data_IF_571886881368
#
_entry.id   IF_571886881368
#
_cell.length_a   1.000
_cell.length_b   1.000
_cell.length_c   1.000
_cell.angle_alpha   90.00
_cell.angle_beta   90.00
_cell.angle_gamma   90.00
#
_symmetry.space_group_name_H-M   'P 1'
#
loop_
_entity.id
_entity.type
_entity.pdbx_description
1 polymer ?
#
# COMPACT_ATOMS: atom_id res chain seq x y z
N UNK A 1 -18.71 -4.80 13.43
CA UNK A 1 -17.18 -5.09 13.35
C UNK A 1 -16.70 -3.90 13.99
N UNK A 2 -16.45 -4.22 15.05
CA UNK A 2 -15.22 -2.92 15.85
C UNK A 2 -14.16 -2.77 16.39
N UNK A 3 -13.44 -2.08 15.99
CA UNK A 3 -11.89 -1.82 15.82
C UNK A 3 -11.24 -0.53 16.90
N UNK A 4 -10.22 -1.05 17.84
CA UNK A 4 -9.65 -0.12 18.50
C UNK A 4 -7.82 -0.09 17.99
N UNK A 5 -7.94 1.13 16.97
CA UNK A 5 -6.51 1.56 16.89
C UNK A 5 -6.07 2.05 17.78
N UNK A 6 -5.01 1.26 18.82
CA UNK A 6 -4.10 2.18 19.25
C UNK A 6 -3.01 2.42 18.43
N UNK A 7 -2.29 3.80 18.77
CA UNK A 7 -1.67 4.25 18.09
C UNK A 7 -0.08 4.90 18.63
N UNK A 8 0.58 3.87 19.02
CA UNK A 8 1.51 4.45 19.73
C UNK A 8 3.10 4.95 18.89
N UNK A 9 3.29 6.50 18.87
CA UNK A 9 4.53 7.27 18.71
C UNK A 9 5.95 6.84 18.40
N UNK A 10 6.44 6.57 17.28
CA UNK A 10 7.75 6.15 17.33
C UNK A 10 8.62 7.60 16.81
N UNK A 11 9.65 8.05 17.97
CA UNK A 11 10.31 9.66 17.32
C UNK A 11 11.46 8.94 16.82
N UNK A 12 11.94 7.62 17.28
CA UNK A 12 13.58 7.29 17.38
C UNK A 12 13.69 5.12 16.86
N UNK A 13 14.45 5.30 16.06
CA UNK A 13 14.91 3.52 15.90
C UNK A 13 15.95 3.69 16.37
N UNK A 14 16.57 2.75 17.31
CA UNK A 14 18.35 2.38 17.42
C UNK A 14 18.87 0.74 17.92
N UNK A 15 19.85 0.71 17.45
CA UNK A 15 20.19 -0.80 17.23
C UNK A 15 21.01 -1.12 18.65
N UNK A 16 20.23 -2.10 19.20
CA UNK A 16 20.75 -2.29 21.05
C UNK A 16 20.61 -3.93 20.93
N UNK A 17 21.13 -4.27 22.27
CA UNK A 17 21.37 -5.53 22.36
C UNK A 17 20.04 -6.43 23.05
N UNK A 18 19.08 -5.44 23.01
CA UNK A 18 17.43 -5.97 23.39
C UNK A 18 16.46 -5.43 22.48
N UNK A 19 15.58 -6.08 22.06
CA UNK A 19 14.37 -5.24 21.46
C UNK A 19 13.23 -4.76 22.57
N UNK A 20 12.89 -3.49 22.39
CA UNK A 20 11.98 -3.11 23.42
C UNK A 20 11.52 -1.75 22.70
N UNK A 21 10.31 -0.85 23.16
CA UNK A 21 9.91 0.17 23.14
C UNK A 21 9.46 1.05 24.56
N UNK A 22 10.70 2.06 24.61
CA UNK A 22 10.69 2.69 26.22
C UNK A 22 10.69 4.25 25.55
N UNK A 23 10.11 4.99 26.02
CA UNK A 23 10.19 6.62 25.32
C UNK A 23 10.00 6.73 24.42
N UNK A 24 9.03 6.43 23.18
CA UNK A 24 9.08 6.37 22.13
C UNK A 24 10.24 6.40 20.93
N UNK A 25 11.46 5.28 21.61
CA UNK A 25 12.15 4.98 20.93
C UNK A 25 12.09 3.58 20.93
N UNK A 26 12.04 2.89 19.49
CA UNK A 26 11.77 1.44 19.39
C UNK A 26 13.85 0.99 19.38
N UNK A 27 13.84 0.13 20.33
CA UNK A 27 15.24 -0.13 19.83
C UNK A 27 15.42 -2.03 19.83
N UNK A 28 16.36 -2.40 18.63
CA UNK A 28 15.65 -3.68 17.82
C UNK A 28 17.40 -4.27 18.04
N UNK A 29 17.42 -5.80 18.66
CA UNK A 29 18.50 -6.49 18.58
C UNK A 29 18.57 -7.15 17.17
N UNK A 30 19.83 -6.97 16.40
CA UNK A 30 20.11 -7.17 15.02
C UNK A 30 19.93 -8.45 14.82
N UNK A 31 20.22 -9.54 15.82
CA UNK A 31 20.24 -10.88 15.68
C UNK A 31 18.91 -12.01 15.40
N UNK A 32 17.98 -11.17 16.57
CA UNK A 32 16.75 -11.17 16.93
C UNK A 32 15.92 -11.23 15.19
N UNK A 33 16.15 -10.01 14.78
CA UNK A 33 15.87 -9.98 13.46
C UNK A 33 16.11 -11.20 12.70
N UNK A 34 17.73 -10.85 12.08
CA UNK A 34 17.86 -11.96 11.33
C UNK A 34 18.02 -13.30 11.02
N UNK A 35 18.06 -13.79 12.60
CA UNK A 35 16.99 -14.94 13.08
C UNK A 35 15.51 -15.15 12.78
N UNK A 36 14.93 -14.10 12.09
CA UNK A 36 13.29 -14.43 12.32
C UNK A 36 13.60 -14.60 10.01
N UNK A 37 14.89 -13.81 10.00
CA UNK A 37 14.43 -13.74 8.38
C UNK A 37 15.38 -14.57 7.74
N UNK A 38 16.01 -15.40 8.37
CA UNK A 38 16.91 -16.52 8.03
C UNK A 38 16.35 -18.00 8.48
N UNK A 39 15.40 -17.82 8.93
CA UNK A 39 14.39 -19.05 9.16
C UNK A 39 14.28 -19.83 7.32
N UNK A 40 13.94 -18.94 6.32
CA UNK A 40 13.68 -19.30 4.99
C UNK A 40 15.25 -19.44 4.71
N UNK A 41 15.16 -20.45 3.94
CA UNK A 41 16.56 -20.89 3.70
C UNK A 41 16.32 -20.14 2.11
N UNK A 42 15.52 -19.43 1.02
CA UNK A 42 15.71 -18.93 -0.09
C UNK A 42 16.56 -17.72 0.21
N UNK A 43 16.90 -16.75 1.61
CA UNK A 43 17.13 -15.90 1.52
C UNK A 43 18.90 -16.47 2.41
N UNK A 44 19.92 -15.93 1.90
CA UNK A 44 21.38 -16.25 2.06
C UNK A 44 21.90 -15.39 3.49
N UNK A 45 21.56 -13.91 3.09
CA UNK A 45 21.83 -12.96 4.34
C UNK A 45 20.99 -12.00 4.39
N UNK A 46 21.06 -11.18 5.43
CA UNK A 46 20.41 -10.07 5.74
C UNK A 46 21.30 -9.05 6.75
N UNK A 47 21.26 -8.01 6.14
CA UNK A 47 21.23 -6.88 6.92
C UNK A 47 20.55 -5.42 7.39
N UNK A 48 19.74 -5.43 8.65
CA UNK A 48 19.69 -4.61 9.42
C UNK A 48 20.41 -2.88 8.83
N UNK A 49 19.46 -2.11 8.20
CA UNK A 49 20.03 -0.57 8.16
C UNK A 49 18.75 0.31 8.41
N UNK A 50 19.01 1.66 9.37
CA UNK A 50 18.10 2.47 9.73
C UNK A 50 18.70 4.00 8.51
N UNK A 51 17.19 4.32 8.26
CA UNK A 51 16.80 5.56 7.58
C UNK A 51 16.40 6.58 8.03
N UNK A 52 16.37 7.43 8.65
CA UNK A 52 16.13 8.70 9.34
C UNK A 52 15.61 9.75 8.79
N UNK A 53 14.36 10.24 8.39
CA UNK A 53 14.07 11.38 8.04
C UNK A 53 14.79 13.05 7.75
N UNK A 54 15.22 13.39 6.68
CA UNK A 54 16.30 14.27 6.32
C UNK A 54 18.00 13.75 6.37
N UNK A 55 18.02 12.33 6.53
CA UNK A 55 18.97 12.12 6.44
C UNK A 55 19.65 11.84 4.91
N UNK A 56 21.17 11.94 4.52
CA UNK A 56 21.70 11.94 3.42
C UNK A 56 21.27 10.59 2.83
N UNK A 57 20.60 9.70 2.41
CA UNK A 57 20.06 8.50 2.65
C UNK A 57 18.76 8.13 1.16
N UNK A 58 19.29 7.56 0.52
CA UNK A 58 18.63 6.75 -0.60
C UNK A 58 18.50 5.09 -0.49
N UNK A 59 17.08 4.80 -0.36
CA UNK A 59 17.12 3.09 -0.20
C UNK A 59 16.70 2.98 -1.69
N UNK A 60 16.91 2.18 -2.76
CA UNK A 60 16.76 1.31 -3.65
C UNK A 60 17.48 0.09 -4.18
N UNK A 61 16.65 -1.03 -4.38
CA UNK A 61 15.08 -0.85 -4.97
C UNK A 61 14.81 -1.23 -3.61
N UNK A 62 13.27 -0.49 -3.27
CA UNK A 62 12.66 -0.91 -2.32
C UNK A 62 11.08 -1.48 -2.90
N UNK A 63 10.86 -2.79 -2.04
CA UNK A 63 9.47 -3.42 -2.54
C UNK A 63 8.48 -3.25 -2.06
N UNK A 64 8.56 -3.43 -0.62
CA UNK A 64 7.08 -2.97 0.20
C UNK A 64 7.93 -2.30 1.59
N UNK A 65 6.62 -1.52 1.86
CA UNK A 65 6.76 -0.57 3.46
C UNK A 65 5.95 -1.22 4.48
N UNK A 66 6.17 -1.36 5.29
CA UNK A 66 4.97 -2.31 6.29
C UNK A 66 5.39 -1.60 7.61
N UNK A 67 3.63 -1.02 8.21
CA UNK A 67 3.24 -0.49 9.81
C UNK A 67 3.83 -1.82 10.54
N UNK A 68 4.74 -1.32 11.67
CA UNK A 68 4.72 -2.63 12.99
C UNK A 68 3.19 -2.44 13.19
N UNK A 69 2.51 -3.70 13.37
CA UNK A 69 1.36 -3.90 14.32
C UNK A 69 1.36 -4.71 15.20
N UNK A 70 0.49 -5.06 16.30
CA UNK A 70 -0.01 -6.12 16.50
C UNK A 70 -1.83 -6.28 17.44
N UNK A 71 -1.69 -7.46 17.30
CA UNK A 71 -3.24 -8.01 18.00
C UNK A 71 -2.91 -7.29 19.29
N UNK A 72 -3.69 -6.74 20.36
CA UNK A 72 -3.90 -6.81 21.85
C UNK A 72 -4.67 -8.26 22.80
N UNK A 73 -4.46 -8.64 23.08
CA UNK A 73 -5.57 -9.57 23.64
C UNK A 73 -6.93 -10.10 22.74
N UNK A 74 -6.08 -10.79 21.70
CA UNK A 74 -7.34 -11.32 21.03
C UNK A 74 -5.91 -12.65 20.45
N UNK A 75 -7.08 -13.60 20.12
CA UNK A 75 -6.77 -15.13 19.95
C UNK A 75 -6.27 -14.98 18.04
N UNK A 76 -6.29 -13.76 17.67
CA UNK A 76 -5.98 -13.35 15.83
C UNK A 76 -4.58 -12.73 15.95
N UNK A 77 -3.96 -13.13 14.71
CA UNK A 77 -2.92 -11.88 14.69
C UNK A 77 -3.22 -10.86 13.26
N UNK A 78 -2.16 -10.02 13.15
CA UNK A 78 -2.09 -9.39 11.93
C UNK A 78 -1.54 -10.51 10.99
N UNK A 79 -1.54 -9.85 9.52
CA UNK A 79 -1.33 -10.47 8.14
C UNK A 79 -1.61 -12.38 8.43
N UNK A 80 -3.02 -12.45 8.25
CA UNK A 80 -3.66 -13.45 8.80
C UNK A 80 -3.75 -14.22 7.70
N UNK A 81 -3.09 -15.80 7.43
CA UNK A 81 -3.21 -17.00 6.14
C UNK A 81 -1.62 -16.46 5.31
N UNK A 82 -1.01 -15.59 5.74
CA UNK A 82 0.46 -15.16 5.16
C UNK A 82 1.47 -15.76 6.67
N UNK A 83 1.70 -15.00 7.57
CA UNK A 83 2.80 -14.89 8.42
C UNK A 83 2.07 -15.50 9.93
N UNK A 84 0.75 -15.39 9.77
CA UNK A 84 -0.17 -15.77 10.91
C UNK A 84 -1.09 -16.99 10.53
N UNK A 85 -1.74 -17.74 11.33
CA UNK A 85 -3.10 -18.54 11.14
C UNK A 85 -3.97 -17.86 10.22
N UNK A 86 -4.64 -18.76 9.62
CA UNK A 86 -5.60 -18.68 8.94
C UNK A 86 -6.79 -17.73 10.33
N UNK A 87 -7.23 -16.49 10.36
CA UNK A 87 -8.64 -15.99 11.20
C UNK A 87 -8.90 -14.78 10.92
N UNK A 88 -9.72 -14.74 11.00
CA UNK A 88 -10.49 -12.91 10.94
C UNK A 88 -9.63 -12.32 11.91
N UNK A 89 -10.16 -10.98 10.74
CA UNK A 89 -9.25 -9.52 11.76
C UNK A 89 -10.09 -8.46 11.79
N UNK A 90 -10.24 -7.42 12.18
CA UNK A 90 -10.72 -5.96 12.09
C UNK A 90 -11.62 -5.90 12.96
N UNK A 91 -11.60 -6.60 14.31
CA UNK A 91 -12.40 -6.72 15.69
C UNK A 91 -11.25 -6.15 17.01
N UNK A 92 -11.78 -6.41 17.78
CA UNK A 92 -11.21 -6.16 19.24
C UNK A 92 -9.50 -4.60 18.76
N UNK A 93 -8.72 -4.90 19.62
CA UNK A 93 -8.04 -3.82 20.02
C UNK A 93 -6.29 -4.22 18.99
N UNK A 94 -5.80 -2.89 18.08
CA UNK A 94 -4.60 -3.38 17.69
C UNK A 94 -3.55 -2.26 17.96
N UNK A 95 -2.75 -2.57 18.32
CA UNK A 95 -1.22 -1.19 18.46
C UNK A 95 -0.46 -1.36 17.37
N UNK A 96 -0.43 -0.18 16.57
CA UNK A 96 0.31 0.68 15.27
C UNK A 96 1.33 1.71 16.01
N UNK A 97 2.56 0.96 15.83
CA UNK A 97 3.70 1.53 15.77
C UNK A 97 3.97 3.20 14.70
N UNK A 98 3.16 4.27 15.41
CA UNK A 98 3.52 5.09 14.52
C UNK A 98 5.06 5.80 14.17
N UNK A 99 5.20 6.18 13.31
CA UNK A 99 6.59 7.26 12.50
C UNK A 99 7.64 6.15 12.19
N UNK A 100 7.46 4.94 12.21
CA UNK A 100 8.36 3.88 11.67
C UNK A 100 7.51 2.86 10.68
N UNK A 101 8.74 2.13 10.12
CA UNK A 101 8.18 1.37 8.98
C UNK A 101 9.39 0.21 8.64
N UNK A 102 8.85 -1.18 8.27
CA UNK A 102 9.82 -1.96 7.87
C UNK A 102 9.61 -1.92 6.32
N UNK A 103 11.17 -1.98 5.58
CA UNK A 103 10.95 -1.25 4.37
C UNK A 103 11.76 -3.20 3.77
N UNK A 104 11.37 -3.51 3.24
CA UNK A 104 12.35 -4.82 2.26
C UNK A 104 12.84 -4.25 0.65
N UNK A 105 13.99 -4.39 1.10
CA UNK A 105 15.32 -3.87 0.24
C UNK A 105 16.18 -4.70 -0.25
N UNK A 106 17.38 -4.94 -1.25
CA UNK A 106 18.42 -5.34 -1.66
C UNK A 106 18.12 -5.91 -3.28
N UNK A 107 18.81 -7.22 -3.23
CA UNK A 107 18.71 -7.92 -4.73
C UNK A 107 17.62 -8.74 -4.61
N UNK A 108 16.63 -7.59 -5.66
CA UNK A 108 15.18 -8.30 -5.40
C UNK A 108 14.95 -8.01 -7.21
N UNK A 109 13.73 -8.04 -7.77
CA UNK A 109 13.38 -7.97 -8.90
C UNK A 109 13.22 -6.28 -9.23
N UNK A 110 14.44 -5.60 -8.76
CA UNK A 110 14.33 -4.24 -9.07
C UNK A 110 13.73 -3.55 -10.22
N UNK A 111 12.94 -3.64 -11.17
CA UNK A 111 12.86 -2.91 -12.85
C UNK A 111 11.69 -2.26 -12.28
N UNK A 112 10.70 -2.80 -11.48
CA UNK A 112 9.49 -2.36 -10.85
C UNK A 112 9.41 -2.28 -9.43
N UNK A 113 10.34 -1.96 -8.98
CA UNK A 113 10.58 -1.21 -7.29
C UNK A 113 11.07 -0.53 -7.73
N UNK A 114 11.20 0.64 -6.25
CA UNK A 114 10.90 2.33 -6.20
C UNK A 114 12.63 2.77 -5.41
N UNK A 115 12.28 3.87 -6.18
CA UNK A 115 13.21 4.87 -4.83
C UNK A 115 13.09 5.64 -3.62
N UNK A 116 13.07 5.65 -2.44
CA UNK A 116 13.16 6.31 -1.60
C UNK A 116 13.97 7.27 -1.17
N UNK A 117 13.93 8.68 -1.70
CA UNK A 117 15.20 9.63 -0.58
C UNK A 117 14.66 10.31 0.81
N UNK A 118 15.38 10.08 1.23
CA UNK A 118 15.55 10.54 2.64
C UNK A 118 15.78 12.16 2.52
N UNK A 119 15.99 12.95 1.90
CA UNK A 119 16.20 14.16 1.81
C UNK A 119 15.87 14.77 0.35
N UNK A 120 15.63 16.08 0.43
CA UNK A 120 15.57 16.73 -0.87
C UNK A 120 14.50 16.75 -2.02
N UNK A 121 14.58 16.70 -3.25
CA UNK A 121 13.36 16.83 -4.37
C UNK A 121 12.46 15.39 -4.41
N UNK A 122 13.23 14.15 -4.46
CA UNK A 122 12.77 13.12 -4.02
C UNK A 122 11.96 12.78 -2.47
N UNK A 123 12.07 13.52 -1.80
CA UNK A 123 11.85 13.13 -0.17
C UNK A 123 10.45 13.78 -0.06
N UNK A 124 10.05 14.51 -1.11
CA UNK A 124 8.69 15.83 -0.74
C UNK A 124 7.67 14.36 -1.70
N UNK A 125 8.68 13.71 -2.70
CA UNK A 125 7.59 12.66 -3.70
C UNK A 125 7.17 11.59 -2.66
N UNK A 126 7.64 11.27 -1.98
CA UNK A 126 6.90 9.82 -1.12
C UNK A 126 6.65 10.32 0.44
N UNK A 127 5.60 9.44 0.85
CA UNK A 127 4.88 9.22 1.85
C UNK A 127 6.19 8.72 3.04
N UNK A 128 7.26 8.04 1.95
CA UNK A 128 8.04 7.23 3.35
C UNK A 128 9.85 8.12 3.72
N UNK A 129 9.66 9.06 2.75
CA UNK A 129 10.74 10.30 4.08
C UNK A 129 10.76 10.64 5.04
N UNK A 130 9.42 10.27 5.37
CA UNK A 130 8.35 11.02 6.87
C UNK A 130 8.54 9.86 7.31
N UNK A 131 8.86 8.39 7.14
CA UNK A 131 9.44 7.47 8.69
C UNK A 131 10.64 7.53 8.82
N UNK A 132 10.90 6.40 9.93
CA UNK A 132 11.55 6.38 10.39
C UNK A 132 11.80 4.50 9.44
N UNK A 133 12.74 4.66 8.78
CA UNK A 133 12.52 3.36 7.57
C UNK A 133 13.82 2.21 8.31
N UNK A 134 13.44 0.63 8.73
CA UNK A 134 14.08 0.07 9.47
C UNK A 134 14.06 -0.83 7.86
N UNK A 135 15.18 -1.08 7.24
CA UNK A 135 15.01 -1.85 5.88
C UNK A 135 16.13 -3.27 6.27
N UNK A 136 15.22 -3.99 5.68
CA UNK A 136 15.57 -5.12 5.23
C UNK A 136 16.61 -5.26 4.12
N UNK A 137 17.90 -5.50 4.12
CA UNK A 137 19.00 -5.33 2.93
C UNK A 137 18.81 -7.20 3.00
N UNK A 138 18.33 -7.77 2.08
CA UNK A 138 17.98 -9.27 1.81
C UNK A 138 18.81 -9.60 0.35
N UNK A 139 19.52 -10.91 0.64
CA UNK A 139 20.02 -11.31 -0.75
C UNK A 139 19.91 -12.85 -0.44
N UNK A 140 19.49 -13.48 -1.81
CA UNK A 140 19.16 -14.39 -2.31
C UNK A 140 20.18 -15.59 -2.26
N UNK A 141 19.73 -16.98 -1.62
CA UNK A 141 20.47 -18.06 -1.73
C UNK A 141 20.78 -18.09 -3.24
N UNK A 142 21.94 -19.08 -3.25
CA UNK A 142 22.29 -19.72 -4.77
C UNK A 142 21.18 -20.20 -5.32
N UNK A 143 20.69 -20.50 -6.67
CA UNK A 143 19.93 -20.95 -7.71
C UNK A 143 18.27 -21.31 -7.22
N UNK A 144 18.33 -20.10 -6.33
CA UNK A 144 16.87 -19.97 -5.76
C UNK A 144 15.75 -19.48 -6.93
N UNK A 145 14.82 -19.81 -7.21
CA UNK A 145 14.05 -19.21 -8.50
C UNK A 145 13.72 -17.79 -7.63
N UNK A 146 13.35 -17.22 -8.45
CA UNK A 146 12.53 -15.94 -8.88
C UNK A 146 11.84 -15.55 -7.49
N UNK A 147 10.58 -16.15 -8.27
CA UNK A 147 9.31 -16.40 -8.00
C UNK A 147 9.20 -16.78 -6.12
N UNK A 148 9.95 -17.79 -5.58
CA UNK A 148 10.69 -18.34 -4.49
C UNK A 148 11.10 -17.32 -3.27
N UNK A 149 11.89 -16.09 -4.20
CA UNK A 149 12.64 -15.78 -3.27
C UNK A 149 11.72 -14.67 -3.29
N UNK A 150 10.96 -14.22 -3.91
CA UNK A 150 9.88 -12.93 -3.65
C UNK A 150 9.32 -12.75 -2.82
N UNK A 151 8.63 -14.32 -2.87
CA UNK A 151 7.58 -14.27 -1.54
C UNK A 151 8.51 -14.53 -0.59
N UNK A 152 9.66 -15.02 -0.18
CA UNK A 152 10.43 -15.13 0.73
C UNK A 152 10.67 -13.43 1.41
N UNK A 153 11.22 -12.77 0.12
CA UNK A 153 11.00 -11.67 0.78
C UNK A 153 10.13 -10.24 1.41
N UNK A 154 8.76 -11.05 1.09
CA UNK A 154 7.50 -10.38 1.49
C UNK A 154 7.07 -11.04 2.56
N UNK A 155 6.87 -12.55 3.30
CA UNK A 155 6.97 -13.28 4.10
C UNK A 155 8.00 -12.30 5.42
N UNK A 156 9.45 -12.38 5.16
CA UNK A 156 10.39 -11.54 6.04
C UNK A 156 10.10 -9.72 6.77
N UNK A 157 9.63 -9.43 5.29
CA UNK A 157 8.80 -8.03 6.33
C UNK A 157 8.15 -8.21 6.97
N UNK A 158 6.59 -8.86 6.58
CA UNK A 158 5.91 -9.36 7.16
C UNK A 158 6.24 -10.10 8.79
N UNK A 159 7.16 -11.07 8.93
CA UNK A 159 7.39 -11.37 10.31
C UNK A 159 7.76 -10.17 10.78
N UNK A 160 8.94 -9.50 10.51
CA UNK A 160 9.44 -8.83 11.19
C UNK A 160 8.74 -7.31 11.67
N UNK A 161 7.72 -6.74 10.48
CA UNK A 161 7.13 -5.98 11.45
C UNK A 161 5.63 -6.71 12.34
N UNK A 162 5.82 -7.63 12.08
CA UNK A 162 4.59 -8.06 13.24
C UNK A 162 5.26 -8.24 14.85
N UNK A 163 6.74 -8.87 14.37
CA UNK A 163 7.48 -9.04 15.91
C UNK A 163 7.70 -7.65 16.24
N UNK A 164 7.92 -6.50 15.51
CA UNK A 164 8.70 -5.08 16.36
C UNK A 164 7.35 -4.96 17.12
N UNK A 165 5.79 -5.30 15.97
CA UNK A 165 4.61 -4.49 16.37
C UNK A 165 4.25 -5.60 17.92
N UNK A 166 4.75 -6.56 18.00
CA UNK A 166 4.16 -7.31 19.43
C UNK A 166 5.26 -6.35 20.67
N UNK A 167 6.56 -5.64 20.69
CA UNK A 167 7.29 -5.47 21.51
C UNK A 167 6.08 -4.14 22.43
N UNK A 168 5.20 -3.51 21.57
CA UNK A 168 4.07 -2.98 21.85
C UNK A 168 2.87 -3.22 22.49
N UNK A 169 3.17 -4.47 22.62
CA UNK A 169 1.44 -5.40 23.43
C UNK A 169 0.83 -4.59 24.64
N UNK A 170 2.10 -4.40 25.68
CA UNK A 170 1.50 -3.90 26.90
C UNK A 170 1.97 -2.38 27.30
N UNK A 171 2.31 -1.52 25.94
CA UNK A 171 2.04 -0.51 26.14
C UNK A 171 1.27 0.34 26.02
N UNK A 172 0.60 1.35 26.83
CA UNK A 172 0.05 2.33 26.65
C UNK A 172 -0.10 3.03 25.51
N UNK A 173 -1.00 2.95 24.66
CA UNK A 173 -1.18 4.18 23.55
C UNK A 173 -1.05 5.61 23.47
N UNK A 174 -0.64 6.07 22.82
CA UNK A 174 -0.46 7.83 22.59
C UNK A 174 -2.45 8.36 22.43
N UNK A 175 -2.77 8.03 21.48
CA UNK A 175 -4.02 7.89 20.77
C UNK A 175 -4.84 6.29 20.57
N UNK A 176 -5.93 6.42 21.16
CA UNK A 176 -7.32 5.09 20.52
C UNK A 176 -8.22 5.86 19.77
N UNK A 177 -8.17 5.11 18.26
CA UNK A 177 -9.23 5.56 17.77
C UNK A 177 -9.94 4.78 17.31
N UNK A 178 -11.57 4.98 17.58
CA UNK A 178 -12.51 3.83 17.58
C UNK A 178 -12.82 3.70 16.16
N UNK A 179 -12.95 2.79 15.02
CA UNK A 179 -13.90 2.23 14.32
C UNK A 179 -15.10 0.94 14.16
N UNK A 180 -15.83 1.52 13.91
CA UNK A 180 -17.03 0.83 13.79
C UNK A 180 -17.86 0.95 12.50
N UNK A 181 -18.39 -0.12 12.19
CA UNK A 181 -19.50 -0.61 10.81
C UNK A 181 -19.95 -1.51 11.79
N UNK A 182 -21.54 -1.73 11.71
CA UNK A 182 -22.77 -2.87 12.03
C UNK A 182 -22.84 -3.39 11.26
N UNK A 183 -23.71 -4.34 11.33
CA UNK A 183 -24.36 -5.31 10.78
C UNK A 183 -25.22 -4.40 9.58
N UNK A 184 -24.74 -5.49 8.31
CA UNK A 184 -25.60 -4.23 7.01
C UNK A 184 -27.01 -4.18 7.44
N UNK A 185 -27.61 -4.58 7.80
CA UNK A 185 -28.90 -3.84 8.39
C UNK A 185 -29.14 -3.09 9.05
N UNK A 186 -28.34 -3.12 10.30
CA UNK A 186 -28.07 -2.02 11.62
C UNK A 186 -27.67 -1.05 10.68
N UNK A 187 -26.66 -0.99 10.53
CA UNK A 187 -25.66 -0.30 9.15
C UNK A 187 -26.62 1.01 8.32
N UNK A 188 -27.64 0.05 7.24
CA UNK A 188 -28.69 0.71 6.68
C UNK A 188 -30.02 1.56 7.19
N UNK A 189 -30.47 0.89 9.19
CA UNK A 189 -30.61 2.07 9.76
C UNK A 189 -30.74 2.63 10.77
N UNK A 190 -28.90 2.99 10.64
CA UNK A 190 -28.62 4.00 11.61
C UNK A 190 -28.41 5.40 11.08
N UNK A 191 -29.00 5.95 10.01
CA UNK A 191 -28.80 6.87 9.02
C UNK A 191 -29.74 7.04 7.90
N UNK A 192 -30.66 6.75 8.11
CA UNK A 192 -31.74 6.52 6.95
C UNK A 192 -31.65 7.18 5.43
N UNK A 193 -31.33 9.06 6.45
CA UNK A 193 -31.87 10.20 5.40
C UNK A 193 -30.62 10.84 5.05
N UNK A 194 -29.45 9.67 5.38
CA UNK A 194 -27.77 10.10 4.96
C UNK A 194 -27.70 9.20 3.06
N UNK A 195 -26.94 9.44 2.23
CA UNK A 195 -26.97 8.34 1.23
C UNK A 195 -25.53 7.47 1.47
N UNK A 196 -26.53 6.35 1.19
CA UNK A 196 -25.43 5.07 1.39
C UNK A 196 -24.43 5.18 0.08
N UNK A 197 -23.09 5.14 1.10
CA UNK A 197 -21.67 4.97 0.30
C UNK A 197 -21.09 3.86 0.44
N UNK A 198 -20.32 3.56 -0.73
CA UNK A 198 -19.40 2.52 -0.34
C UNK A 198 -18.07 3.03 -0.86
N UNK A 199 -16.93 1.86 -0.63
CA UNK A 199 -16.01 1.80 -1.55
C UNK A 199 -15.74 0.49 -2.38
N UNK A 200 -15.08 1.11 -3.59
CA UNK A 200 -14.82 -0.29 -4.33
C UNK A 200 -13.18 -0.16 -4.60
N UNK A 201 -12.16 -0.54 -3.71
CA UNK A 201 -11.32 -1.12 -3.70
C UNK A 201 -10.61 -1.94 -4.76
N UNK A 202 -10.25 -1.47 -5.68
CA UNK A 202 -9.18 -2.40 -7.06
C UNK A 202 -7.82 -2.87 -6.49
N UNK A 203 -7.69 -4.44 -6.45
CA UNK A 203 -6.64 -4.93 -6.20
C UNK A 203 -6.25 -5.13 -7.65
N UNK A 204 -4.24 -4.86 -7.69
CA UNK A 204 -3.49 -5.24 -8.24
C UNK A 204 -3.43 -6.64 -8.91
N UNK A 205 -4.08 -7.05 -10.00
CA UNK A 205 -3.67 -8.94 -10.17
C UNK A 205 -3.38 -8.80 -11.53
N UNK A 206 -2.27 -7.57 -11.79
CA UNK A 206 -1.69 -8.49 -13.24
C UNK A 206 -0.19 -8.01 -12.81
N UNK A 207 0.29 -7.78 -11.73
CA UNK A 207 1.63 -8.09 -11.42
C UNK A 207 2.51 -9.42 -12.02
N UNK A 208 3.53 -9.14 -11.98
CA UNK A 208 4.26 -10.23 -13.06
C UNK A 208 4.55 -11.64 -12.53
N UNK A 209 5.00 -11.14 -11.24
CA UNK A 209 5.51 -12.48 -10.09
C UNK A 209 3.90 -12.86 -9.15
N UNK A 210 3.64 -12.21 -8.78
CA UNK A 210 2.92 -11.98 -7.42
C UNK A 210 1.89 -11.01 -7.61
N UNK A 211 0.44 -11.06 -7.08
CA UNK A 211 -0.44 -9.82 -6.90
C UNK A 211 -0.86 -9.41 -5.21
N UNK A 212 -1.54 -8.63 -4.99
CA UNK A 212 -1.89 -8.03 -3.87
C UNK A 212 -2.56 -9.51 -3.08
N UNK A 213 -2.77 -9.24 -1.91
CA UNK A 213 -3.13 -10.98 -1.52
C UNK A 213 -4.55 -10.51 -0.86
N UNK A 214 -4.95 -11.34 -0.27
CA UNK A 214 -6.37 -11.17 0.43
C UNK A 214 -6.92 -12.14 1.47
N UNK A 215 -6.25 -12.11 2.64
CA UNK A 215 -6.23 -13.08 3.63
C UNK A 215 -5.31 -14.39 3.10
N UNK A 216 -3.83 -13.92 2.56
CA UNK A 216 -3.36 -14.83 2.44
C UNK A 216 -3.74 -15.70 0.87
N UNK A 217 -4.97 -15.24 0.41
CA UNK A 217 -4.93 -15.63 -0.44
C UNK A 217 -4.49 -14.50 -1.94
N UNK A 218 -4.33 -14.63 -2.92
CA UNK A 218 -3.93 -13.54 -3.98
C UNK A 218 -5.32 -13.21 -4.76
N UNK A 219 -5.06 -12.45 -4.91
CA UNK A 219 -6.42 -11.94 -5.11
C UNK A 219 -6.94 -12.11 -6.54
N UNK A 220 -6.29 -12.35 -7.69
CA UNK A 220 -6.44 -13.18 -8.92
C UNK A 220 -7.49 -14.09 -8.88
N UNK A 221 -7.76 -14.82 -7.14
CA UNK A 221 -8.40 -16.00 -7.69
C UNK A 221 -9.48 -16.30 -7.04
N UNK A 222 -9.94 -14.95 -6.32
CA UNK A 222 -11.14 -14.30 -5.62
C UNK A 222 -12.02 -13.20 -6.59
N UNK A 223 -13.51 -13.74 -6.50
CA UNK A 223 -14.52 -12.64 -6.94
C UNK A 223 -14.29 -11.87 -6.33
N UNK A 224 -15.08 -10.56 -6.84
CA UNK A 224 -15.50 -9.47 -5.69
C UNK A 224 -15.72 -9.99 -5.08
N UNK A 225 -15.43 -9.10 -3.91
CA UNK A 225 -16.31 -9.61 -2.33
C UNK A 225 -16.62 -8.25 -1.37
N UNK A 226 -17.00 -8.51 -0.48
CA UNK A 226 -17.26 -7.26 0.13
C UNK A 226 -16.51 -7.81 1.98
N UNK A 227 -15.95 -6.55 2.15
CA UNK A 227 -15.12 -6.44 3.29
C UNK A 227 -15.43 -5.33 4.57
N UNK A 228 -15.33 -5.59 5.70
CA UNK A 228 -15.35 -4.58 6.45
C UNK A 228 -14.12 -3.71 6.99
N UNK A 229 -14.75 -2.36 6.49
CA UNK A 229 -13.08 -1.66 6.68
C UNK A 229 -12.70 -1.77 7.44
N UNK A 230 -12.63 -1.97 8.47
CA UNK A 230 -11.32 -2.70 9.38
C UNK A 230 -10.43 -3.59 9.22
N UNK A 231 -11.20 -4.64 8.55
CA UNK A 231 -10.59 -5.97 8.42
C UNK A 231 -8.65 -5.25 7.20
N UNK A 232 -9.47 -4.05 6.08
CA UNK A 232 -8.62 -3.89 5.56
C UNK A 232 -7.62 -2.85 6.84
N UNK A 233 -7.96 -2.47 7.69
CA UNK A 233 -6.86 -1.97 8.79
C UNK A 233 -6.46 -2.89 9.34
N UNK A 234 -6.67 -3.81 9.40
CA UNK A 234 -6.29 -5.22 10.37
C UNK A 234 -5.47 -6.12 9.69
N UNK A 235 -4.85 -5.78 8.73
CA UNK A 235 -4.07 -6.66 7.25
C UNK A 235 -4.63 -7.03 7.22
N UNK A 236 -5.79 -7.12 6.65
CA UNK A 236 -6.97 -8.27 5.87
C UNK A 236 -5.80 -8.32 4.34
N UNK A 237 -5.59 -7.31 3.94
CA UNK A 237 -5.03 -7.06 2.65
C UNK A 237 -3.68 -6.72 2.71
N UNK A 238 -2.65 -7.23 1.75
CA UNK A 238 -1.42 -6.90 2.20
C UNK A 238 -0.45 -6.57 0.68
N UNK A 239 0.43 -6.04 -0.19
CA UNK A 239 1.03 -5.89 -1.03
C UNK A 239 1.57 -7.50 -1.54
N UNK A 240 1.82 -8.01 -2.64
CA UNK A 240 2.72 -8.64 -3.05
C UNK A 240 2.94 -8.34 -4.64
N UNK A 241 2.23 -7.56 -5.37
CA UNK A 241 2.48 -6.94 -6.38
C UNK A 241 3.85 -6.47 -7.16
N UNK A 242 4.25 -6.92 -8.81
CA UNK A 242 5.22 -6.18 -8.77
C UNK A 242 4.66 -5.36 -10.49
N UNK A 243 4.44 -3.41 -9.75
CA UNK A 243 3.81 -2.81 -10.40
C UNK A 243 4.90 -0.76 -10.35
N UNK A 244 4.60 -0.06 -11.25
CA UNK A 244 4.95 1.17 -11.13
C UNK A 244 4.83 1.24 -9.75
N UNK A 245 6.68 2.11 -9.46
CA UNK A 245 6.91 2.52 -7.79
C UNK A 245 6.07 3.66 -7.49
N UNK A 246 5.34 4.35 -8.10
CA UNK A 246 4.74 5.73 -8.08
C UNK A 246 3.19 5.19 -7.46
N UNK A 247 2.38 4.10 -8.22
CA UNK A 247 0.96 4.61 -8.02
C UNK A 247 0.81 2.71 -7.21
N UNK A 248 1.77 2.01 -7.21
CA UNK A 248 1.70 0.73 -5.82
C UNK A 248 1.24 1.18 -4.56
N UNK A 249 0.24 0.11 -4.04
CA UNK A 249 0.18 0.03 -2.50
C UNK A 249 0.89 -0.75 -1.88
N UNK A 250 1.73 -0.01 -1.54
CA UNK A 250 2.55 -1.19 -0.14
C UNK A 250 1.59 -1.35 1.08
N UNK A 251 2.19 -2.11 1.65
CA UNK A 251 1.34 -2.95 2.64
C UNK A 251 0.81 -1.95 4.10
N UNK A 252 1.78 -0.89 3.66
CA UNK A 252 1.62 0.08 4.99
C UNK A 252 0.54 1.14 4.05
N UNK A 253 0.61 1.66 2.79
CA UNK A 253 -0.90 1.84 2.02
C UNK A 253 -2.06 1.28 2.11
N UNK A 254 -2.25 0.01 2.44
CA UNK A 254 -3.44 -0.66 2.67
C UNK A 254 -3.34 -0.66 4.19
N UNK A 255 -2.54 -0.10 5.30
CA UNK A 255 -3.09 -0.37 6.68
C UNK A 255 -3.61 1.03 7.08
N UNK A 256 -3.21 1.86 6.50
CA UNK A 256 -3.37 2.96 6.61
C UNK A 256 -4.10 3.84 5.08
N UNK A 257 -5.51 2.67 4.76
CA UNK A 257 -5.78 3.50 3.70
C UNK A 257 -6.48 4.87 3.93
N UNK A 258 -6.25 6.23 2.90
CA UNK A 258 -6.84 7.49 3.94
C UNK A 258 -8.46 7.26 3.18
N UNK A 259 -9.04 6.52 2.48
CA UNK A 259 -10.33 6.85 1.54
C UNK A 259 -10.93 6.19 2.64
N UNK A 260 -10.50 5.28 3.68
CA UNK A 260 -11.29 4.41 4.48
C UNK A 260 -11.31 5.58 5.45
N UNK A 261 -10.47 5.88 6.04
CA UNK A 261 -10.20 7.01 7.31
C UNK A 261 -11.22 7.88 6.81
N UNK A 262 -11.32 8.36 5.78
CA UNK A 262 -11.92 10.14 5.60
C UNK A 262 -13.47 8.94 5.49
N UNK A 263 -13.95 8.22 4.72
CA UNK A 263 -15.46 7.82 4.59
C UNK A 263 -15.42 7.52 6.18
N UNK A 264 -14.89 6.89 7.06
CA UNK A 264 -15.35 7.12 8.33
C UNK A 264 -15.44 8.19 9.23
N UNK A 265 -14.54 9.43 9.39
CA UNK A 265 -14.57 10.48 9.42
C UNK A 265 -16.02 11.46 8.75
N UNK A 266 -16.28 10.67 7.42
CA UNK A 266 -17.64 11.41 6.53
C UNK A 266 -19.07 10.90 7.41
N UNK A 267 -18.37 9.36 8.02
CA UNK A 267 -20.08 8.33 8.67
C UNK A 267 -21.03 9.75 8.97
N UNK A 268 -22.22 9.08 8.90
CA UNK A 268 -23.19 9.97 9.84
C UNK A 268 -23.11 11.43 10.02
N UNK A 269 -22.35 12.01 9.59
CA UNK A 269 -22.73 13.46 9.09
C UNK A 269 -23.05 14.15 7.76
N UNK A 270 -22.63 13.69 6.59
CA UNK A 270 -23.16 13.82 5.19
C UNK A 270 -23.14 12.44 4.27
N UNK A 271 -22.60 11.30 4.79
CA UNK A 271 -22.80 10.00 4.26
C UNK A 271 -22.80 9.29 5.46
N UNK A 272 -23.60 7.92 4.68
CA UNK A 272 -23.78 6.40 5.67
C UNK A 272 -23.18 5.54 4.94
N UNK A 273 -21.41 5.07 5.80
CA UNK A 273 -20.44 4.31 5.38
C UNK A 273 -20.53 2.99 4.92
N UNK A 274 -21.22 2.24 3.87
CA UNK A 274 -21.56 0.99 4.32
C UNK A 274 -20.83 -0.34 3.98
N UNK A 275 -19.29 0.26 3.85
CA UNK A 275 -18.22 -0.81 4.02
C UNK A 275 -17.70 -0.69 2.33
N UNK A 276 -16.98 -2.00 2.13
CA UNK A 276 -15.64 -1.78 1.45
C UNK A 276 -16.36 -3.21 0.99
N UNK A 277 -16.25 -3.13 -1.35
CA UNK A 277 -16.43 -3.94 -1.98
C UNK A 277 -14.69 -4.12 -3.04
N UNK A 278 -14.05 -5.47 -2.38
CA UNK A 278 -13.10 -5.58 -3.26
C UNK A 278 -13.28 -6.02 -4.40
N UNK A 279 -12.31 -5.99 -5.84
CA UNK A 279 -12.60 -6.11 -6.93
C UNK A 279 -11.01 -5.99 -7.81
N UNK A 280 -10.84 -6.91 -8.20
CA UNK A 280 -9.53 -7.64 -8.96
C UNK A 280 -9.44 -6.90 -10.66
N UNK A 281 -8.27 -6.43 -10.47
CA UNK A 281 -7.48 -5.81 -11.53
C UNK A 281 -6.92 -6.71 -12.76
N UNK A 282 -8.07 -7.18 -13.01
CA UNK A 282 -7.04 -8.70 -14.65
C UNK A 282 -6.58 -8.30 -15.71
N UNK A 283 -6.07 -8.91 -16.01
CA UNK A 283 -5.21 -9.08 -17.21
C UNK A 283 -6.00 -9.17 -18.29
N UNK A 284 -7.16 -10.16 -18.45
CA UNK A 284 -8.08 -10.51 -19.52
C UNK A 284 -8.99 -10.15 -19.65
N UNK A 285 -9.57 -9.58 -20.78
CA UNK A 285 -10.99 -8.62 -20.61
C UNK A 285 -12.10 -9.50 -20.64
N UNK A 286 -11.82 -10.84 -20.66
CA UNK A 286 -13.48 -11.54 -20.62
C UNK A 286 -13.33 -11.78 -18.58
N UNK A 287 -12.19 -11.59 -17.92
CA UNK A 287 -12.20 -11.40 -16.00
C UNK A 287 -12.32 -9.96 -16.37
N UNK A 288 -11.87 -8.77 -16.94
CA UNK A 288 -12.29 -7.73 -16.26
C UNK A 288 -13.60 -7.53 -16.56
N UNK A 289 -14.66 -8.02 -17.33
CA UNK A 289 -15.97 -8.03 -17.43
C UNK A 289 -16.45 -8.85 -16.36
N UNK A 290 -16.24 -9.96 -15.89
CA UNK A 290 -16.31 -10.48 -14.62
C UNK A 290 -16.15 -9.58 -13.35
N UNK A 291 -15.22 -9.31 -13.50
CA UNK A 291 -14.98 -8.66 -11.78
C UNK A 291 -15.76 -7.33 -12.11
N UNK A 292 -15.95 -6.91 -13.06
CA UNK A 292 -16.97 -4.88 -13.34
C UNK A 292 -18.36 -5.97 -12.99
N UNK A 293 -18.78 -6.71 -13.44
CA UNK A 293 -20.21 -7.36 -13.70
C UNK A 293 -20.52 -7.41 -12.10
N UNK A 294 -19.48 -8.46 -11.25
CA UNK A 294 -19.55 -8.86 -10.14
C UNK A 294 -19.63 -7.45 -8.98
N UNK A 295 -18.88 -6.48 -9.48
CA UNK A 295 -18.69 -5.18 -8.71
C UNK A 295 -20.06 -4.34 -8.87
N UNK A 296 -20.76 -4.28 -9.92
CA UNK A 296 -21.67 -3.39 -10.10
C UNK A 296 -23.11 -4.19 -9.80
N UNK A 297 -23.19 -5.40 -9.71
CA UNK A 297 -23.95 -6.24 -8.78
C UNK A 297 -24.35 -6.13 -7.36
N UNK A 298 -23.32 -5.78 -6.98
CA UNK A 298 -22.80 -5.55 -5.66
C UNK A 298 -22.93 -4.42 -4.94
N UNK A 299 -22.79 -3.68 -5.76
CA UNK A 299 -23.27 -1.69 -5.64
C UNK A 299 -24.73 -1.93 -5.59
N UNK A 300 -25.59 -2.52 -6.14
CA UNK A 300 -26.80 -1.97 -6.66
C UNK A 300 -27.60 -3.07 -5.35
N UNK A 301 -26.64 -4.64 -5.05
CA UNK A 301 -27.65 -5.48 -4.17
C UNK A 301 -27.25 -4.90 -2.98
N UNK A 302 -26.18 -4.04 -2.61
CA UNK A 302 -26.34 -3.15 -1.24
C UNK A 302 -27.19 -1.78 -1.31
N UNK A 303 -27.85 -1.73 -2.39
CA UNK A 303 -28.77 -0.54 -2.46
C UNK A 303 -27.63 1.02 -2.36
N UNK A 304 -26.37 0.93 -2.51
CA UNK A 304 -25.80 2.22 -2.38
C UNK A 304 -26.57 3.25 -3.48
N UNK A 305 -26.23 4.48 -2.77
CA UNK A 305 -26.12 5.39 -3.82
C UNK A 305 -24.99 6.07 -4.80
N UNK A 306 -24.06 5.80 -3.84
CA UNK A 306 -22.62 6.23 -4.51
C UNK A 306 -21.45 5.49 -4.13
N UNK A 307 -20.55 5.67 -4.78
CA UNK A 307 -19.52 4.65 -4.59
C UNK A 307 -18.07 5.33 -4.83
N UNK A 308 -17.22 5.53 -3.98
CA UNK A 308 -15.53 5.77 -4.41
C UNK A 308 -14.77 4.89 -5.06
N UNK A 309 -14.24 4.65 -6.19
CA UNK A 309 -13.17 3.66 -6.93
C UNK A 309 -11.92 4.52 -7.37
N UNK A 310 -11.11 3.43 -6.17
CA UNK A 310 -9.80 3.31 -6.06
C UNK A 310 -8.94 2.59 -7.22
N UNK A 311 -7.92 2.89 -8.19
CA UNK A 311 -7.20 2.03 -8.55
C UNK A 311 -6.19 1.71 -8.18
N UNK A 312 -5.10 0.43 -8.60
CA UNK A 312 -3.82 0.75 -8.34
C UNK A 312 -2.93 0.25 -9.65
N UNK A 313 -2.65 1.41 -10.00
CA UNK A 313 -1.45 0.74 -11.17
C UNK A 313 -1.81 1.92 -12.41
N UNK A 314 -1.11 1.75 -13.88
CA UNK A 314 -1.62 2.29 -15.02
C UNK A 314 -1.82 1.28 -16.37
N UNK A 315 -2.30 2.01 -17.54
CA UNK A 315 -2.69 1.65 -18.32
C UNK A 315 -4.04 0.54 -18.11
N UNK A 316 -3.43 -0.63 -18.10
CA UNK A 316 -4.25 -1.88 -18.81
C UNK A 316 -5.39 -1.62 -17.29
N UNK A 317 -4.95 -1.70 -15.83
CA UNK A 317 -5.89 -1.19 -15.09
C UNK A 317 -6.65 -0.09 -15.21
N UNK A 318 -6.59 0.85 -15.95
CA UNK A 318 -7.47 2.10 -16.66
C UNK A 318 -8.93 1.61 -16.99
N UNK A 319 -8.45 0.42 -17.83
CA UNK A 319 -9.90 0.27 -18.50
C UNK A 319 -10.48 -0.67 -17.36
N UNK A 320 -10.28 -1.45 -16.35
CA UNK A 320 -10.96 -2.22 -15.43
C UNK A 320 -11.46 -0.84 -14.73
N UNK A 321 -10.69 0.47 -14.48
CA UNK A 321 -11.37 1.56 -13.56
C UNK A 321 -12.76 2.16 -14.12
N UNK A 322 -12.39 2.63 -15.57
CA UNK A 322 -13.57 2.74 -16.34
C UNK A 322 -14.84 1.62 -16.69
N UNK A 323 -14.45 0.58 -16.62
CA UNK A 323 -15.19 -0.53 -17.05
C UNK A 323 -16.33 -0.65 -16.06
N UNK A 324 -15.72 -0.74 -14.10
CA UNK A 324 -16.43 -0.36 -13.01
C UNK A 324 -17.12 0.90 -13.21
N UNK A 325 -16.62 1.92 -13.30
CA UNK A 325 -17.59 3.05 -13.66
C UNK A 325 -18.58 3.39 -14.51
N UNK A 326 -18.33 2.54 -15.40
CA UNK A 326 -19.75 2.75 -16.41
C UNK A 326 -20.80 1.47 -16.25
N UNK A 327 -20.58 0.39 -15.61
CA UNK A 327 -21.38 -1.11 -15.34
C UNK A 327 -21.96 -0.40 -13.67
N UNK A 328 -21.28 0.81 -12.79
CA UNK A 328 -21.66 0.98 -11.37
C UNK A 328 -23.08 1.95 -11.85
N UNK A 329 -22.25 2.88 -12.36
CA UNK A 329 -23.48 4.42 -13.23
C UNK A 329 -24.61 3.59 -13.62
N UNK A 330 -24.51 2.09 -14.70
CA UNK A 330 -25.77 2.12 -15.37
C UNK A 330 -26.57 1.54 -14.47
N UNK A 331 -26.03 0.82 -13.38
CA UNK A 331 -27.38 0.60 -12.23
C UNK A 331 -27.56 2.00 -11.28
N UNK A 332 -27.51 2.84 -11.25
CA UNK A 332 -28.48 4.01 -11.19
C UNK A 332 -27.35 4.74 -9.55
N UNK A 333 -26.52 3.74 -9.52
CA UNK A 333 -24.96 4.50 -8.28
C UNK A 333 -24.30 5.17 -8.55
N UNK A 334 -24.24 6.28 -8.39
CA UNK A 334 -23.10 7.47 -8.59
C UNK A 334 -21.49 6.91 -8.63
N UNK A 335 -20.34 7.35 -9.10
CA UNK A 335 -19.24 7.08 -9.22
C UNK A 335 -18.23 8.59 -8.79
N UNK A 336 -17.43 8.18 -7.89
CA UNK A 336 -16.05 8.83 -7.82
C UNK A 336 -14.86 8.30 -8.22
N UNK A 337 -13.98 8.49 -9.11
CA UNK A 337 -12.61 7.99 -9.57
C UNK A 337 -11.66 8.45 -8.90
N UNK A 338 -10.76 7.64 -8.10
CA UNK A 338 -8.83 8.07 -7.64
C UNK A 338 -8.60 7.40 -8.07
N UNK A 339 -7.54 8.03 -9.16
CA UNK A 339 -6.50 7.25 -10.11
C UNK A 339 -5.09 8.68 -10.40
N UNK A 340 -4.01 8.24 -10.99
CA UNK A 340 -3.51 8.82 -11.12
C UNK A 340 -3.11 9.41 -12.59
N UNK A 341 -2.21 9.87 -13.18
CA UNK A 341 -2.24 10.00 -14.80
C UNK A 341 -1.16 10.11 -15.53
N UNK A 342 -0.87 9.24 -16.63
CA UNK A 342 0.46 9.25 -17.07
C UNK A 342 0.36 9.92 -18.67
N UNK A 343 0.29 11.43 -18.31
CA UNK A 343 -0.08 12.36 -19.64
C UNK A 343 1.31 12.87 -20.40
N UNK A 344 2.66 12.14 -20.18
CA UNK A 344 4.03 12.68 -20.94
C UNK A 344 4.59 13.22 -20.15
N UNK A 345 5.54 13.68 -20.59
CA UNK A 345 6.40 14.73 -19.65
C UNK A 345 6.09 16.17 -19.51
N UNK A 346 5.55 16.30 -20.78
CA UNK A 346 4.85 18.01 -20.66
C UNK A 346 3.45 17.92 -20.00
N UNK A 347 3.03 16.80 -19.70
CA UNK A 347 1.54 16.62 -19.24
C UNK A 347 0.46 16.87 -20.20
N UNK A 348 0.74 16.93 -21.65
CA UNK A 348 -0.15 17.04 -22.74
C UNK A 348 -0.88 15.91 -22.93
N UNK A 349 -0.63 14.84 -22.69
CA UNK A 349 -0.86 13.46 -23.91
C UNK A 349 -2.58 13.32 -22.55
N UNK A 350 -3.11 12.32 -23.51
CA UNK A 350 -4.67 11.82 -22.40
C UNK A 350 -3.81 10.98 -21.27
N UNK A 351 -4.73 11.51 -20.56
CA UNK A 351 -3.77 10.71 -18.84
C UNK A 351 -4.02 9.39 -18.50
N UNK A 352 -5.59 8.75 -18.87
CA UNK A 352 -5.90 7.46 -19.03
C UNK A 352 -5.73 6.66 -20.53
N UNK A 353 -5.79 5.21 -20.57
CA UNK A 353 -5.54 4.71 -21.66
C UNK A 353 -6.98 4.63 -22.10
N UNK A 354 -7.76 4.60 -21.34
CA UNK A 354 -9.32 4.44 -21.26
C UNK A 354 -10.06 5.80 -20.94
N UNK A 355 -11.60 5.94 -21.35
CA UNK A 355 -12.39 7.36 -21.23
C UNK A 355 -13.57 6.85 -21.03
N UNK A 356 -14.55 7.06 -20.48
CA UNK A 356 -16.00 7.34 -20.76
C UNK A 356 -16.68 8.45 -20.06
N UNK A 357 -17.83 9.12 -20.89
CA UNK A 357 -18.43 10.18 -20.14
C UNK A 357 -19.01 9.89 -19.10
N UNK A 358 -19.22 8.63 -18.67
CA UNK A 358 -20.01 8.32 -17.17
C UNK A 358 -18.77 8.84 -16.09
N UNK A 359 -17.56 8.90 -16.19
CA UNK A 359 -16.26 9.08 -15.47
C UNK A 359 -16.11 10.74 -15.17
N UNK A 360 -17.40 11.42 -14.89
CA UNK A 360 -17.23 12.60 -14.93
C UNK A 360 -16.93 13.44 -13.57
N UNK A 361 -16.55 12.38 -12.12
CA UNK A 361 -16.16 12.95 -11.23
C UNK A 361 -14.82 11.74 -10.68
N UNK A 362 -13.31 12.83 -11.41
CA UNK A 362 -12.02 12.20 -10.90
C UNK A 362 -11.59 13.14 -9.97
N UNK A 363 -11.02 12.34 -9.35
CA UNK A 363 -9.54 12.56 -8.09
C UNK A 363 -8.45 12.00 -8.93
N UNK A 364 -7.26 12.85 -9.26
CA UNK A 364 -5.69 12.45 -9.91
C UNK A 364 -5.20 12.80 -8.72
N UNK A 365 -4.14 12.03 -8.49
CA UNK A 365 -2.92 11.71 -8.19
C UNK A 365 -1.75 12.72 -8.87
N UNK A 366 -1.80 13.38 -9.43
CA UNK A 366 -1.07 13.99 -10.39
C UNK A 366 -0.08 13.29 -11.64
N UNK A 367 0.34 13.44 -12.36
CA UNK A 367 1.23 12.81 -13.54
C UNK A 367 2.79 12.48 -13.26
N UNK A 368 2.36 11.14 -13.42
CA UNK A 368 3.22 10.29 -13.38
C UNK A 368 4.63 10.39 -14.51
N UNK A 369 4.82 10.97 -15.02
CA UNK A 369 5.39 11.11 -16.49
C UNK A 369 6.43 12.70 -16.13
N UNK A 370 5.98 13.03 -15.19
CA UNK A 370 7.11 14.54 -14.71
C UNK A 370 8.53 13.79 -14.27
N UNK A 371 9.39 14.49 -15.08
CA UNK A 371 11.05 14.22 -14.45
C UNK A 371 11.28 15.07 -13.56
N UNK A 372 11.78 14.42 -12.61
CA UNK A 372 12.93 14.81 -11.35
C UNK A 372 14.37 14.34 -11.33
N UNK A 373 14.83 15.36 -10.80
CA UNK A 373 16.84 15.08 -11.23
C UNK A 373 16.31 15.30 -9.21
N UNK A 374 17.07 13.88 -8.78
CA UNK A 374 17.41 13.54 -7.50
C UNK A 374 19.12 14.03 -7.28
N UNK A 375 19.48 14.75 -6.39
CA UNK A 375 20.91 14.45 -6.24
C UNK A 375 21.90 13.42 -5.55
N UNK A 376 23.21 13.23 -5.45
CA UNK A 376 23.57 11.74 -4.86
C UNK A 376 23.08 12.42 -3.42
N UNK A 377 23.49 11.13 -2.65
CA UNK A 377 23.10 11.08 -1.25
C UNK A 377 24.41 10.29 -0.59
N UNK A 378 24.51 10.55 0.33
CA UNK A 378 26.00 10.37 1.44
C UNK A 378 26.00 8.72 1.19
N UNK A 379 24.77 8.29 1.20
CA UNK A 379 24.21 6.38 1.62
C UNK A 379 23.22 6.02 0.45
N UNK A 380 23.81 4.93 0.38
CA UNK A 380 22.44 4.20 -0.58
C UNK A 380 22.29 3.03 0.49
N UNK A 381 21.08 2.25 0.35
CA UNK A 381 20.52 1.30 1.14
C UNK A 381 20.25 0.41 0.60
N UNK A 382 20.88 -0.71 -0.16
CA UNK A 382 20.13 -1.52 -1.52
C UNK A 382 21.47 -1.71 -2.97
N UNK A 383 20.52 -1.06 -3.56
CA UNK A 383 21.72 -1.14 -4.79
C UNK A 383 21.05 0.22 -6.33
N UNK A 384 22.00 0.70 -6.37
CA UNK A 384 21.70 1.43 -8.02
C UNK A 384 21.55 0.93 -8.82
N UNK A 385 21.90 -0.62 -9.48
CA UNK A 385 21.75 -1.43 -10.44
C UNK A 385 21.10 -1.27 -11.60
N UNK A 386 19.64 -0.80 -11.15
CA UNK A 386 18.47 -1.05 -11.80
C UNK A 386 17.72 0.46 -12.04
N UNK A 387 18.74 1.58 -11.75
CA UNK A 387 18.12 2.93 -12.11
C UNK A 387 18.07 3.33 -13.57
N UNK A 388 18.77 2.68 -14.16
CA UNK A 388 18.55 3.05 -15.73
C UNK A 388 17.45 2.41 -16.04
N UNK A 389 17.07 0.77 -15.85
CA UNK A 389 15.94 0.19 -15.90
C UNK A 389 14.78 0.23 -15.33
N UNK A 390 14.42 1.29 -14.20
CA UNK A 390 13.07 1.25 -13.66
C UNK A 390 12.66 1.89 -14.15
N UNK A 391 10.95 1.38 -14.08
CA UNK A 391 9.75 1.88 -14.58
C UNK A 391 10.10 3.65 -14.22
N UNK A 392 10.12 4.18 -15.15
CA UNK A 392 10.55 5.75 -15.37
C UNK A 392 11.78 6.25 -15.51
N UNK A 393 12.92 5.35 -15.46
CA UNK A 393 14.13 5.56 -15.86
C UNK A 393 14.37 5.02 -17.20
N UNK A 394 15.72 5.74 -17.82
CA UNK A 394 16.40 5.72 -18.99
C UNK A 394 17.66 5.41 -19.28
N UNK A 395 18.31 5.19 -20.46
CA UNK A 395 19.81 5.18 -20.52
C UNK A 395 20.42 6.48 -19.65
N UNK A 396 21.17 6.09 -18.97
CA UNK A 396 22.15 7.52 -18.51
C UNK A 396 20.77 8.10 -17.55
N UNK A 397 20.25 7.87 -16.39
CA UNK A 397 19.36 7.93 -15.74
C UNK A 397 20.32 7.90 -14.33
N UNK A 398 21.29 7.32 -14.17
CA UNK A 398 22.46 7.68 -13.41
C UNK A 398 23.61 8.24 -14.21
N UNK A 399 23.71 9.41 -13.86
CA UNK A 399 24.71 10.47 -13.94
C UNK A 399 25.90 10.22 -13.30
N UNK A 400 27.33 10.93 -13.82
CA UNK A 400 28.75 10.24 -13.93
C UNK A 400 28.53 11.10 -12.33
N UNK A 401 28.12 11.91 -12.18
CA UNK A 401 28.10 12.92 -10.65
C UNK A 401 27.63 12.41 -9.83
N UNK A 402 26.25 11.17 -9.57
CA UNK A 402 26.10 10.38 -9.01
C UNK A 402 24.31 11.11 -8.89
N UNK A 403 23.94 11.85 -9.81
CA UNK A 403 22.89 12.46 -10.02
C UNK A 403 21.80 11.56 -10.66
N UNK A 404 20.55 11.46 -10.24
CA UNK A 404 19.61 10.26 -10.97
C UNK A 404 18.14 11.01 -10.90
N UNK A 405 18.37 10.95 -12.82
CA UNK A 405 17.41 11.81 -13.62
C UNK A 405 16.10 10.79 -14.26
N UNK A 406 14.78 10.80 -13.31
CA UNK A 406 14.01 10.03 -13.93
C UNK A 406 12.77 10.41 -13.55
N UNK A 407 11.30 9.60 -14.11
CA UNK A 407 10.29 10.22 -13.97
C UNK A 407 9.78 9.98 -12.64
N UNK A 408 8.42 10.85 -11.99
CA UNK A 408 8.48 10.13 -10.99
C UNK A 408 8.11 8.88 -10.36
N UNK A 409 7.55 8.29 -11.64
CA UNK A 409 7.14 7.25 -11.94
C UNK A 409 7.87 5.93 -10.86
N UNK A 410 9.01 6.25 -11.37
CA UNK A 410 10.51 5.44 -10.06
C UNK A 410 10.32 5.95 -8.43
N UNK A 411 9.49 6.83 -8.17
CA UNK A 411 9.51 7.07 -6.36
C UNK A 411 8.43 6.67 -6.11
N UNK A 412 7.90 5.64 -4.64
CA UNK A 412 7.92 4.93 -3.92
C UNK A 412 6.67 5.78 -3.83
N UNK A 413 5.33 5.23 -4.06
CA UNK A 413 3.99 6.40 -3.56
C UNK A 413 3.80 7.66 -3.94
N UNK A 414 4.37 7.67 -5.09
CA UNK A 414 4.16 9.55 -5.75
C UNK A 414 3.04 9.52 -6.46
N UNK A 415 2.85 9.35 -6.85
CA UNK A 415 1.25 9.34 -7.28
C UNK A 415 0.32 8.37 -6.81
N UNK A 416 0.22 7.85 -5.63
CA UNK A 416 -0.24 6.61 -5.21
C UNK A 416 -2.05 6.92 -4.82
N UNK A 417 -2.87 5.86 -5.74
CA UNK A 417 -3.61 6.42 -6.11
C UNK A 417 -5.02 6.03 -5.09
N UNK A 418 -4.86 5.65 -3.67
CA UNK A 418 -5.71 6.14 -2.52
C UNK A 418 -5.62 7.35 -1.93
N UNK A 419 -4.79 8.25 -2.60
CA UNK A 419 -4.57 9.77 -2.20
C UNK A 419 -3.47 9.72 -1.00
N UNK A 420 -3.04 9.11 -0.62
CA UNK A 420 -1.48 9.26 0.02
C UNK A 420 -0.48 10.68 0.37
N UNK A 421 -0.68 10.89 -1.13
CA UNK A 421 0.57 12.08 -1.91
C UNK A 421 -0.23 13.35 -1.99
N UNK A 422 0.34 14.29 -1.78
CA UNK A 422 -0.40 15.28 -1.41
C UNK A 422 -0.78 15.95 -2.95
N UNK A 423 -0.29 15.39 -4.14
CA UNK A 423 -0.42 15.89 -5.28
C UNK A 423 -1.40 15.83 -6.09
N UNK A 424 -2.01 16.83 -6.68
CA UNK A 424 -2.97 16.58 -7.54
C UNK A 424 -2.81 17.44 -8.90
N UNK A 425 -3.41 17.31 -10.22
CA UNK A 425 -3.64 18.21 -10.86
C UNK A 425 -4.35 18.88 -11.11
N UNK A 426 -4.37 20.58 -11.20
CA UNK A 426 -5.04 21.19 -11.25
C UNK A 426 -5.51 21.64 -12.95
N UNK A 427 -6.51 21.43 -13.46
CA UNK A 427 -6.78 21.56 -14.72
C UNK A 427 -6.60 23.09 -15.10
N UNK A 428 -5.55 23.82 -16.25
CA UNK A 428 -5.42 24.81 -16.70
C UNK A 428 -6.50 25.55 -17.54
#
# INVERSE_FOLDING_TARGET
>A
MKLELGKIQINDVKLADQSKVESNVLYINEEEIKNIVLEDDHIAKVSIEIAKPGESVRITPIKDVIEPRCKVDSNSEIFPGVVSKVDRVGEGRTHALKGCAVATVGKIVGFQEGIVDMQGPGAELTPFSQLINICLVVEPAENVKTHSYEQAVREAGLKVAKHLGKLSASIEPDEVVTYETKPLLEQIAEYPELPKVGYVYMLQTQGLLHDTYVYGTDAKHIVPSILYPTEVMDGAIISGNCVSACDKNTTYHHLNNPIIEDLYERHGKDINFMGVIITNEAVYLNDKKRSSDWTSKLCSFLGLDGVIVSQEGFGNPDTDLIMNTKKIEAEGVKTVIVTDEYAGRDGASQGLADADKAADAVVTGGNANEVVVLPPMDKVIGSLDYVDTIAGGFDGSLRENGEIEVEIQAITGATNELGFNKRTARGV
#
